data_IF_915897273908
#
_entry.id   IF_915897273908
#
_cell.length_a   1.000
_cell.length_b   1.000
_cell.length_c   1.000
_cell.angle_alpha   90.00
_cell.angle_beta   90.00
_cell.angle_gamma   90.00
#
_symmetry.space_group_name_H-M   'P 1'
#
loop_
_entity.id
_entity.type
_entity.pdbx_description
1 polymer ?
#
# COMPACT_ATOMS: atom_id res chain seq x y z
N UNK A 1 32.97 -11.09 -35.56
CA UNK A 1 31.52 -11.99 -34.64
C UNK A 1 31.36 -10.59 -33.59
N UNK A 2 30.08 -10.19 -33.67
CA UNK A 2 29.61 -9.49 -32.30
C UNK A 2 27.75 -9.66 -33.00
N UNK A 3 27.23 -10.24 -32.45
CA UNK A 3 26.18 -10.98 -32.32
C UNK A 3 25.15 -9.89 -30.83
N UNK A 4 24.63 -8.79 -31.49
CA UNK A 4 23.92 -7.83 -30.31
C UNK A 4 22.76 -9.10 -30.02
N UNK A 5 23.02 -9.51 -28.79
CA UNK A 5 21.34 -9.63 -28.10
C UNK A 5 20.90 -8.46 -27.66
N UNK A 6 19.79 -8.60 -28.91
CA UNK A 6 18.65 -7.59 -28.28
C UNK A 6 17.95 -8.15 -27.46
N UNK A 7 17.26 -8.15 -25.66
CA UNK A 7 16.94 -8.26 -25.07
C UNK A 7 15.47 -8.40 -25.55
N UNK A 8 14.92 -9.55 -26.00
CA UNK A 8 13.34 -9.48 -26.30
C UNK A 8 12.39 -9.14 -25.19
N UNK A 9 11.60 -7.79 -25.24
CA UNK A 9 11.10 -7.70 -24.54
C UNK A 9 9.49 -8.48 -24.41
N UNK A 10 9.63 -9.46 -23.24
CA UNK A 10 8.84 -10.44 -22.89
C UNK A 10 7.23 -9.54 -22.48
N UNK A 11 6.24 -9.78 -23.39
CA UNK A 11 4.88 -9.15 -23.38
C UNK A 11 4.30 -10.05 -22.66
N UNK A 12 3.96 -9.24 -20.78
CA UNK A 12 3.11 -10.04 -20.15
C UNK A 12 1.96 -10.29 -20.77
N UNK A 13 1.19 -11.26 -21.28
CA UNK A 13 -0.39 -11.30 -21.13
C UNK A 13 -0.84 -10.47 -19.78
N UNK A 14 -2.24 -9.93 -20.98
CA UNK A 14 -3.32 -9.21 -19.77
C UNK A 14 -3.76 -9.96 -18.77
N UNK A 15 -3.87 -11.11 -18.82
CA UNK A 15 -4.45 -12.22 -17.63
C UNK A 15 -3.06 -12.03 -16.30
N UNK A 16 -2.08 -11.71 -17.07
CA UNK A 16 -1.05 -12.33 -15.81
C UNK A 16 -0.67 -11.18 -15.59
N UNK A 17 -0.99 -9.58 -15.83
CA UNK A 17 -0.50 -8.25 -15.56
C UNK A 17 -1.44 -7.74 -13.93
N UNK A 18 -0.76 -7.36 -13.13
CA UNK A 18 -1.96 -7.21 -12.11
C UNK A 18 -2.29 -5.27 -12.49
N UNK A 19 -2.77 -4.82 -13.43
CA UNK A 19 -3.41 -3.91 -13.21
C UNK A 19 -4.87 -3.48 -13.60
N UNK A 20 -5.21 -4.36 -13.01
CA UNK A 20 -6.91 -4.50 -13.02
C UNK A 20 -6.67 -4.56 -11.33
N UNK A 21 -6.16 -5.43 -10.66
CA UNK A 21 -5.99 -5.52 -9.06
C UNK A 21 -5.20 -4.28 -8.43
N UNK A 22 -4.27 -3.52 -9.03
CA UNK A 22 -4.02 -2.05 -8.87
C UNK A 22 -5.15 -1.48 -8.51
N UNK A 23 -5.65 -1.48 -9.89
CA UNK A 23 -6.81 -0.33 -9.87
C UNK A 23 -7.57 -0.48 -9.36
N UNK A 24 -8.49 -1.51 -8.96
CA UNK A 24 -9.15 -2.02 -8.17
C UNK A 24 -9.10 -1.63 -6.66
N UNK A 25 -7.77 -2.12 -5.94
CA UNK A 25 -7.02 -1.62 -4.83
C UNK A 25 -7.28 0.12 -4.59
N UNK A 26 -6.47 0.60 -5.84
CA UNK A 26 -6.30 2.43 -5.86
C UNK A 26 -8.12 2.83 -5.74
N UNK A 27 -8.78 2.15 -6.77
CA UNK A 27 -10.51 2.90 -6.18
C UNK A 27 -10.77 2.71 -5.34
N UNK A 28 -10.63 1.68 -4.59
CA UNK A 28 -10.92 1.04 -3.11
C UNK A 28 -10.51 1.72 -1.92
N UNK A 29 -9.45 2.29 -2.30
CA UNK A 29 -8.48 3.21 -1.35
C UNK A 29 -8.95 4.61 -1.26
N UNK A 30 -9.71 5.26 -2.87
CA UNK A 30 -10.35 6.25 -2.94
C UNK A 30 -11.62 6.58 -2.32
N UNK A 31 -12.27 5.30 -2.19
CA UNK A 31 -13.83 5.19 -1.37
C UNK A 31 -13.59 5.21 0.13
N UNK A 32 -14.41 6.50 0.54
CA UNK A 32 -14.50 7.44 1.84
C UNK A 32 -15.34 6.93 2.56
N UNK A 33 -16.00 5.97 2.05
CA UNK A 33 -17.45 5.27 2.56
C UNK A 33 -16.74 4.06 3.33
N UNK A 34 -16.96 2.86 2.10
CA UNK A 34 -16.08 1.85 2.13
C UNK A 34 -14.53 1.13 2.34
N UNK A 35 -13.82 1.95 1.78
CA UNK A 35 -12.70 1.93 1.79
C UNK A 35 -11.61 1.76 2.93
N UNK A 36 -12.23 2.45 4.04
CA UNK A 36 -11.34 2.05 5.30
C UNK A 36 -11.85 0.99 5.68
N UNK A 37 -13.23 0.50 5.80
CA UNK A 37 -13.56 -1.31 6.16
C UNK A 37 -12.95 -1.91 5.67
N UNK A 38 -13.17 -2.06 4.36
CA UNK A 38 -12.42 -2.78 3.13
C UNK A 38 -10.71 -2.83 3.85
N UNK A 39 -9.64 -1.59 3.80
CA UNK A 39 -8.75 -1.75 4.40
C UNK A 39 -8.09 -2.88 5.41
N UNK A 40 -9.40 -1.96 6.81
CA UNK A 40 -9.57 -2.97 7.89
C UNK A 40 -9.17 -4.93 7.86
N UNK A 41 -10.55 -5.25 6.99
CA UNK A 41 -10.68 -5.96 6.72
C UNK A 41 -9.19 -7.06 6.30
N UNK A 42 -8.69 -6.21 5.22
CA UNK A 42 -7.80 -6.73 4.61
C UNK A 42 -6.58 -6.92 5.56
N UNK A 43 -6.67 -5.88 6.76
CA UNK A 43 -5.16 -5.89 7.48
C UNK A 43 -5.36 -6.65 8.29
N UNK A 44 -5.94 -6.98 8.89
CA UNK A 44 -6.79 -7.75 9.74
C UNK A 44 -6.38 -9.26 9.77
N UNK A 45 -6.76 -9.20 8.31
CA UNK A 45 -6.47 -10.81 7.63
C UNK A 45 -5.06 -11.90 7.33
N UNK A 46 -4.33 -10.33 7.02
CA UNK A 46 -2.84 -10.45 6.44
C UNK A 46 -2.30 -10.14 8.24
N UNK A 47 -2.12 -9.95 8.70
CA UNK A 47 -1.78 -9.10 10.43
C UNK A 47 -1.93 -10.26 11.66
N UNK A 48 -3.20 -11.05 11.11
CA UNK A 48 -3.54 -11.76 12.27
C UNK A 48 -3.87 -11.37 13.62
N UNK A 49 -3.71 -9.93 13.52
CA UNK A 49 -4.72 -8.73 15.02
C UNK A 49 -5.63 -8.25 14.49
N UNK A 50 -6.71 -7.51 15.80
CA UNK A 50 -7.41 -6.92 15.50
C UNK A 50 -6.90 -5.47 15.30
N UNK A 51 -7.46 -4.51 15.00
CA UNK A 51 -7.23 -3.48 14.30
C UNK A 51 -8.43 -2.70 15.28
N UNK A 52 -8.48 -1.69 15.42
CA UNK A 52 -9.51 -0.60 15.95
C UNK A 52 -9.76 0.27 15.24
N UNK A 53 -10.32 1.36 15.20
CA UNK A 53 -10.39 2.45 14.37
C UNK A 53 -9.46 3.74 13.72
N UNK A 54 -9.14 2.78 12.07
CA UNK A 54 -7.96 3.41 11.80
C UNK A 54 -8.18 4.86 10.51
N UNK A 55 -7.25 5.72 10.94
CA UNK A 55 -7.14 7.06 9.77
C UNK A 55 -5.90 6.49 8.40
N UNK A 56 -6.69 7.04 7.54
CA UNK A 56 -6.72 6.25 6.56
C UNK A 56 -6.41 7.54 5.26
N UNK A 57 -4.97 7.67 3.97
CA UNK A 57 -4.55 8.01 3.69
C UNK A 57 -4.26 7.58 2.68
N UNK A 58 -5.09 7.72 1.44
CA UNK A 58 -4.41 7.49 -0.07
C UNK A 58 -3.51 8.01 -0.57
N UNK A 59 -2.16 7.31 -1.15
CA UNK A 59 -1.12 7.80 -1.46
C UNK A 59 -0.42 8.77 -0.36
N UNK A 60 0.74 8.49 -0.19
CA UNK A 60 1.30 9.17 0.96
C UNK A 60 2.60 9.52 0.88
N UNK A 61 3.36 10.81 0.28
CA UNK A 61 4.68 10.88 -0.27
C UNK A 61 5.53 11.08 0.94
N UNK A 62 6.63 10.46 1.01
CA UNK A 62 7.19 10.67 2.19
C UNK A 62 8.45 11.29 1.72
N UNK A 63 9.35 12.11 1.73
CA UNK A 63 10.45 13.06 1.41
C UNK A 63 11.49 12.58 1.96
N UNK A 64 12.93 12.68 0.86
CA UNK A 64 14.22 12.63 1.63
C UNK A 64 14.54 13.24 2.60
N UNK A 65 15.06 12.82 3.67
CA UNK A 65 15.64 13.45 5.21
C UNK A 65 16.69 14.34 4.44
N UNK A 66 17.35 14.44 3.31
CA UNK A 66 18.17 15.51 2.65
C UNK A 66 18.33 15.50 1.29
N UNK A 67 18.84 17.04 0.54
CA UNK A 67 18.93 16.85 -0.66
C UNK A 67 18.94 15.73 -1.64
N UNK A 68 19.81 14.70 -1.33
CA UNK A 68 20.04 13.44 -1.84
C UNK A 68 19.70 12.40 -1.32
N UNK A 69 18.49 12.52 -0.47
CA UNK A 69 17.84 11.83 -0.16
C UNK A 69 16.89 11.35 -1.09
N UNK A 70 16.65 9.78 -0.86
CA UNK A 70 15.38 8.98 -1.74
C UNK A 70 14.24 8.91 -0.99
N UNK A 71 13.00 9.85 -1.43
CA UNK A 71 11.96 9.31 -1.14
C UNK A 71 11.30 8.46 -1.69
N UNK A 72 9.71 8.30 -1.03
CA UNK A 72 9.22 7.27 -1.19
C UNK A 72 7.61 7.29 -1.18
N UNK A 73 6.82 7.06 -1.82
CA UNK A 73 5.53 6.64 -2.42
C UNK A 73 4.91 5.35 -1.69
N UNK A 74 4.07 5.49 -0.64
CA UNK A 74 3.30 4.69 0.13
C UNK A 74 1.95 4.80 -1.18
N UNK A 75 1.60 3.64 -1.52
CA UNK A 75 0.19 3.52 -2.10
C UNK A 75 -1.00 3.63 -1.02
N UNK A 76 -1.05 3.51 -0.17
CA UNK A 76 -1.19 3.60 1.28
C UNK A 76 -1.03 3.91 2.59
N UNK A 77 -1.08 5.02 3.25
CA UNK A 77 -0.83 5.25 4.66
C UNK A 77 -2.28 4.82 5.97
N UNK A 78 -1.25 4.42 6.41
CA UNK A 78 -2.94 3.87 7.65
C UNK A 78 -2.25 3.55 9.15
N UNK A 79 -2.91 4.78 9.85
CA UNK A 79 -2.65 4.69 11.16
C UNK A 79 -4.11 4.20 12.13
N UNK A 80 -3.58 3.50 13.41
CA UNK A 80 -4.49 3.01 14.09
C UNK A 80 -4.72 3.71 15.38
N UNK A 81 -5.82 4.82 15.60
CA UNK A 81 -6.13 5.34 16.50
C UNK A 81 -5.96 4.43 17.94
N UNK A 82 -4.90 4.85 18.78
CA UNK A 82 -4.27 4.32 20.23
C UNK A 82 -5.07 4.91 20.93
N UNK A 83 -6.58 4.03 21.28
CA UNK A 83 -7.32 3.81 22.12
C UNK A 83 -6.09 3.92 23.31
N UNK A 84 -5.89 5.00 23.79
CA UNK A 84 -5.66 4.51 25.68
C UNK A 84 -6.23 4.17 26.24
N UNK A 85 -5.94 2.45 26.28
CA UNK A 85 -6.46 1.70 27.01
C UNK A 85 -5.20 1.50 28.52
N UNK A 86 -5.46 2.59 29.04
CA UNK A 86 -4.64 2.90 30.85
C UNK A 86 -4.16 1.45 30.79
N UNK A 87 -2.83 1.41 31.07
CA UNK A 87 -2.33 -0.03 31.87
C UNK A 87 -1.65 -0.60 31.10
N UNK A 88 -0.48 -0.64 30.52
CA UNK A 88 0.65 -1.40 30.77
C UNK A 88 1.86 -1.06 31.43
N UNK A 89 1.91 -1.91 32.77
CA UNK A 89 3.31 -1.69 33.73
C UNK A 89 4.12 -2.09 33.19
N UNK A 90 5.54 -1.18 33.42
CA UNK A 90 6.47 -1.19 33.07
C UNK A 90 7.56 -2.52 33.48
#
# INVERSE_FOLDING_TARGET
MNETNKSVRKITPLEEMNVIDDFLFYEMLYDEEHGKEACRLILERVLKCSIGNIQYTAQKMIPGISETGQGIRLDAYITEDVCDSEGRPD
#
